data_IF_927696552903
#
_entry.id   IF_927696552903
#
_cell.length_a   1.000
_cell.length_b   1.000
_cell.length_c   1.000
_cell.angle_alpha   90.00
_cell.angle_beta   90.00
_cell.angle_gamma   90.00
#
_symmetry.space_group_name_H-M   'P 1'
#
loop_
_entity.id
_entity.type
_entity.pdbx_description
1 polymer ?
#
# COMPACT_ATOMS: atom_id res chain seq x y z
N UNK A 1 -14.59 3.06 -2.16
CA UNK A 1 -13.64 2.91 -1.24
C UNK A 1 -13.15 1.23 -1.85
N UNK A 2 -11.41 1.76 -0.43
CA UNK A 2 -10.14 0.57 -1.08
C UNK A 2 -10.73 -0.40 -0.33
N UNK A 3 -10.38 -1.88 -1.41
CA UNK A 3 -10.25 -3.09 -0.96
C UNK A 3 -9.35 -4.02 -1.03
N UNK A 4 -8.41 -3.83 -1.77
CA UNK A 4 -7.24 -5.00 -1.79
C UNK A 4 -6.21 -4.47 -1.02
N UNK A 5 -5.96 -3.02 -2.14
CA UNK A 5 -4.20 -2.43 -1.68
C UNK A 5 -4.78 -0.57 -1.96
N UNK A 6 -4.13 -0.23 -1.10
CA UNK A 6 -3.99 1.40 -1.61
C UNK A 6 -2.76 1.82 -0.48
N UNK A 7 -2.30 3.18 -0.69
CA UNK A 7 -1.63 4.43 -0.04
C UNK A 7 -2.07 4.72 1.00
N UNK A 8 -1.99 5.32 2.01
CA UNK A 8 -2.70 5.84 3.09
C UNK A 8 -1.69 7.12 3.32
N UNK A 9 -1.75 8.10 3.28
CA UNK A 9 -0.75 9.31 3.07
C UNK A 9 -1.00 9.62 4.52
N UNK A 10 -0.45 9.47 5.71
CA UNK A 10 -0.70 9.93 7.33
C UNK A 10 0.40 10.91 7.89
N UNK A 11 0.27 12.37 8.63
CA UNK A 11 0.65 13.44 8.95
C UNK A 11 0.68 13.01 10.58
N UNK A 12 1.64 13.23 11.73
CA UNK A 12 1.97 13.57 12.60
C UNK A 12 1.37 14.85 12.96
N UNK A 13 0.72 15.44 13.98
CA UNK A 13 1.03 16.89 14.49
C UNK A 13 1.82 16.96 16.00
N UNK A 14 2.46 17.95 16.74
CA UNK A 14 3.27 17.72 17.73
C UNK A 14 2.82 16.85 18.59
N UNK A 15 2.17 16.80 19.02
CA UNK A 15 1.75 15.61 19.61
C UNK A 15 1.29 14.19 19.65
N UNK A 16 2.19 14.28 18.31
CA UNK A 16 2.38 12.65 17.47
C UNK A 16 1.04 11.84 17.20
N UNK A 17 -0.62 12.43 17.36
CA UNK A 17 -1.42 13.06 17.12
C UNK A 17 -1.94 12.64 15.20
N UNK A 18 -2.28 11.43 14.47
CA UNK A 18 -2.57 10.89 13.22
C UNK A 18 -3.43 11.64 12.50
N UNK A 19 -3.10 12.71 11.54
CA UNK A 19 -4.19 12.50 10.23
C UNK A 19 -3.97 12.21 9.16
N UNK A 20 -5.29 11.91 8.86
CA UNK A 20 -4.95 10.66 7.09
C UNK A 20 -5.33 12.15 6.40
N UNK A 21 -4.16 11.92 5.06
CA UNK A 21 -4.52 13.20 4.31
C UNK A 21 -4.89 12.51 3.01
N UNK A 22 -4.41 11.89 2.55
CA UNK A 22 -4.88 11.17 1.40
C UNK A 22 -5.06 9.29 1.27
N UNK A 23 -6.19 9.06 0.88
CA UNK A 23 -5.79 7.45 0.59
C UNK A 23 -6.41 7.22 -1.57
N UNK A 24 -4.99 6.96 -1.29
CA UNK A 24 -4.56 6.66 -2.84
C UNK A 24 -4.97 5.03 -3.50
N UNK A 25 -6.32 4.51 -4.15
CA UNK A 25 -6.58 3.36 -4.53
C UNK A 25 -6.37 3.34 -5.78
N UNK A 26 -4.70 3.81 -6.22
CA UNK A 26 -4.08 2.81 -7.41
C UNK A 26 -2.65 3.91 -7.59
N UNK A 27 -2.19 3.39 -6.44
CA UNK A 27 -0.48 3.63 -5.90
C UNK A 27 0.05 3.14 -6.78
N UNK A 28 1.29 4.23 -7.09
CA UNK A 28 2.74 3.59 -8.32
C UNK A 28 2.92 1.83 -7.73
N UNK A 29 3.77 1.49 -8.73
CA UNK A 29 4.22 0.01 -8.70
C UNK A 29 5.28 -0.38 -9.48
N UNK A 30 6.03 0.75 -9.29
CA UNK A 30 7.55 1.21 -10.24
C UNK A 30 8.67 0.68 -8.74
N UNK A 31 10.14 0.28 -9.07
CA UNK A 31 11.21 0.27 -8.05
C UNK A 31 10.78 1.82 -7.57
N UNK A 32 10.47 2.24 -7.81
CA UNK A 32 10.87 3.91 -6.97
C UNK A 32 9.50 3.99 -6.52
N UNK A 33 8.52 3.62 -6.39
CA UNK A 33 7.28 3.56 -6.02
C UNK A 33 6.75 3.48 -4.17
N UNK A 34 6.19 4.12 -3.57
CA UNK A 34 6.16 3.72 -2.12
C UNK A 34 5.56 2.41 -1.63
N UNK A 35 4.22 2.31 -2.13
CA UNK A 35 3.89 0.76 -2.22
C UNK A 35 5.08 -0.59 -2.34
N UNK A 36 6.04 -0.51 -3.28
CA UNK A 36 6.48 -1.71 -3.67
C UNK A 36 8.18 -1.59 -2.20
N UNK A 37 8.16 -0.31 -1.89
CA UNK A 37 9.24 -0.06 -1.37
C UNK A 37 8.94 -0.38 0.54
N UNK A 38 7.93 -0.33 0.51
CA UNK A 38 7.00 -0.01 1.95
C UNK A 38 7.16 -1.98 2.19
N UNK A 39 6.77 -2.64 1.30
CA UNK A 39 6.42 -3.69 0.99
C UNK A 39 7.64 -4.33 1.44
N UNK A 40 8.87 -3.85 0.52
CA UNK A 40 10.00 -4.77 0.39
C UNK A 40 10.78 -4.75 1.89
N UNK A 41 10.70 -3.37 2.53
CA UNK A 41 10.98 -3.34 4.09
C UNK A 41 10.47 -4.00 4.95
N UNK A 42 8.72 -4.54 4.11
CA UNK A 42 8.06 -5.98 5.00
C UNK A 42 8.92 -7.14 4.68
N UNK A 43 9.83 -7.17 4.38
CA UNK A 43 9.80 -8.63 3.94
C UNK A 43 9.44 -9.24 2.16
N UNK A 44 8.05 -8.38 2.03
CA UNK A 44 7.80 -8.79 0.51
C UNK A 44 8.13 -8.28 -0.37
N UNK A 45 8.91 -9.07 -1.24
CA UNK A 45 9.23 -8.75 -2.61
C UNK A 45 8.34 -8.65 -3.69
N UNK A 46 8.85 -7.72 -4.89
CA UNK A 46 7.76 -7.07 -5.54
C UNK A 46 7.16 -8.35 -6.22
N UNK A 47 7.88 -9.38 -6.74
CA UNK A 47 6.42 -10.40 -7.22
C UNK A 47 5.73 -11.66 -6.08
N UNK A 48 6.04 -11.29 -4.85
CA UNK A 48 4.93 -11.64 -3.89
C UNK A 48 3.95 -10.77 -3.44
N UNK A 49 4.54 -9.66 -3.66
CA UNK A 49 3.28 -8.10 -3.53
C UNK A 49 2.12 -8.41 -4.82
N UNK A 50 2.81 -8.44 -6.07
CA UNK A 50 1.68 -8.66 -6.96
C UNK A 50 1.31 -10.42 -7.31
N UNK A 51 1.89 -11.60 -6.10
CA UNK A 51 0.85 -12.59 -6.36
C UNK A 51 0.02 -12.40 -5.20
N UNK A 52 -0.13 -11.62 -4.12
CA UNK A 52 -0.75 -11.26 -2.79
C UNK A 52 -1.87 -10.86 -3.51
N UNK A 53 -1.78 -9.64 -4.59
CA UNK A 53 -2.62 -8.65 -5.12
C UNK A 53 -3.82 -9.34 -6.47
N UNK A 54 -3.08 -10.55 -6.99
CA UNK A 54 -3.73 -11.56 -7.58
C UNK A 54 -4.90 -12.52 -7.07
N UNK A 55 -4.12 -12.79 -5.54
CA UNK A 55 -4.89 -13.83 -4.40
C UNK A 55 -5.63 -13.06 -3.61
N UNK A 56 -6.25 -12.04 -3.91
CA UNK A 56 -7.05 -11.01 -3.15
C UNK A 56 -7.59 -10.96 -4.29
N UNK A 57 -7.72 -10.60 -5.40
CA UNK A 57 -8.39 -10.54 -7.13
C UNK A 57 -8.99 -11.86 -7.22
N UNK A 58 -8.78 -13.09 -7.19
CA UNK A 58 -9.40 -13.87 -7.12
C UNK A 58 -10.21 -14.59 -6.31
N UNK A 59 -10.33 -14.70 -4.57
CA UNK A 59 -10.75 -14.33 -3.75
C UNK A 59 -12.13 -14.32 -3.64
N UNK A 60 -12.15 -12.33 -4.11
CA UNK A 60 -13.62 -11.79 -4.48
C UNK A 60 -14.58 -12.41 -5.96
N UNK A 61 -14.15 -12.80 -6.58
CA UNK A 61 -14.75 -13.88 -7.58
C UNK A 61 -15.55 -14.73 -7.21
#
# INVERSE_FOLDING_TARGET
>A
MVRDFGRVDVMLNAEFKPYVLEVNTLPGMTETSLLPKAAEVAGINFNALCQCMLELALRRN
#
